data_IF_939767893598
#
_entry.id   IF_939767893598
#
_cell.length_a   1.000
_cell.length_b   1.000
_cell.length_c   1.000
_cell.angle_alpha   90.00
_cell.angle_beta   90.00
_cell.angle_gamma   90.00
#
_symmetry.space_group_name_H-M   'P 1'
#
loop_
_entity.id
_entity.type
_entity.pdbx_description
1 polymer ?
#
# COMPACT_ATOMS: atom_id res chain seq x y z
N UNK A 1 -27.64 -6.71 -0.56
CA UNK A 1 -26.10 -6.97 -1.06
C UNK A 1 -25.65 -5.49 -0.66
N UNK A 2 -24.48 -5.79 0.24
CA UNK A 2 -23.82 -4.89 1.16
C UNK A 2 -23.11 -3.79 0.27
N UNK A 3 -23.10 -2.87 -0.47
CA UNK A 3 -22.12 -2.40 -1.33
C UNK A 3 -20.83 -1.85 -0.52
N UNK A 4 -19.68 -2.40 -1.07
CA UNK A 4 -18.54 -2.99 -1.29
C UNK A 4 -17.63 -1.42 -2.03
N UNK A 5 -16.61 -0.75 -1.18
CA UNK A 5 -15.62 0.55 -1.30
C UNK A 5 -14.14 0.42 -0.91
N UNK A 6 -13.86 0.97 -2.14
CA UNK A 6 -12.42 0.57 -1.78
C UNK A 6 -12.05 1.85 -0.64
N UNK A 7 -11.04 2.02 -0.18
CA UNK A 7 -10.16 2.95 0.43
C UNK A 7 -8.52 2.91 0.06
N UNK A 8 -8.38 3.86 -0.72
CA UNK A 8 -6.81 4.27 -0.65
C UNK A 8 -6.02 4.86 0.37
N UNK A 9 -4.73 4.35 0.87
CA UNK A 9 -4.49 5.13 1.89
C UNK A 9 -2.51 5.45 1.78
N UNK A 10 -2.07 6.20 1.84
CA UNK A 10 -0.88 6.29 1.75
C UNK A 10 0.00 6.29 3.19
N UNK A 11 0.75 5.23 3.44
CA UNK A 11 1.31 5.04 4.89
C UNK A 11 2.89 5.14 5.02
N UNK A 12 3.39 5.75 5.86
CA UNK A 12 4.67 5.91 6.27
C UNK A 12 4.86 4.50 6.98
N UNK A 13 6.91 4.74 7.13
CA UNK A 13 7.33 3.30 8.06
C UNK A 13 7.26 3.47 9.52
N UNK A 14 6.21 4.17 10.05
CA UNK A 14 6.15 4.40 11.49
C UNK A 14 4.64 3.50 11.61
N UNK A 15 3.68 3.57 10.56
CA UNK A 15 2.32 3.19 10.15
C UNK A 15 1.70 4.12 10.53
N UNK A 16 2.15 5.47 10.04
CA UNK A 16 1.16 6.56 10.38
C UNK A 16 -0.17 6.89 9.03
N UNK A 17 -1.13 7.13 8.79
CA UNK A 17 -1.46 7.53 7.89
C UNK A 17 -1.16 8.68 7.15
N UNK A 18 -0.72 8.64 6.21
CA UNK A 18 -0.73 10.22 5.68
C UNK A 18 -1.90 11.39 4.39
N UNK A 19 -2.11 10.18 4.13
CA UNK A 19 -3.90 10.47 3.03
C UNK A 19 -4.14 9.46 3.06
N UNK A 20 -5.66 9.68 2.69
CA UNK A 20 -7.13 8.87 2.91
C UNK A 20 -7.63 8.87 1.53
N UNK A 21 -8.17 8.26 0.96
CA UNK A 21 -9.42 8.46 -0.17
C UNK A 21 -9.98 7.30 -0.22
N UNK A 22 -11.41 7.41 0.35
CA UNK A 22 -12.40 6.58 0.83
C UNK A 22 -13.53 6.80 -0.34
N UNK A 23 -14.54 5.54 0.09
CA UNK A 23 -15.61 5.67 -0.89
C UNK A 23 -15.43 5.52 -2.20
N UNK A 24 -14.34 4.77 -2.84
CA UNK A 24 -15.08 4.55 -3.79
C UNK A 24 -15.56 2.74 -4.54
N UNK A 25 -16.42 2.95 -5.09
CA UNK A 25 -16.86 1.54 -5.64
C UNK A 25 -15.84 0.69 -5.69
N UNK A 26 -16.21 -1.08 -4.41
CA UNK A 26 -15.42 -2.00 -4.72
C UNK A 26 -14.93 -2.69 -6.24
N UNK A 27 -15.38 -2.34 -7.05
CA UNK A 27 -15.37 -2.88 -8.24
C UNK A 27 -14.29 -2.27 -9.28
N UNK A 28 -13.97 -0.86 -8.78
CA UNK A 28 -12.98 -0.30 -9.35
C UNK A 28 -11.66 -1.21 -9.21
N UNK A 29 -10.68 -1.19 -9.90
CA UNK A 29 -9.68 -1.09 -10.03
C UNK A 29 -8.34 -0.37 -9.38
N UNK A 30 -7.67 -0.87 -8.93
CA UNK A 30 -6.96 0.18 -7.73
C UNK A 30 -6.47 0.85 -8.43
N UNK A 31 -5.61 0.83 -9.73
CA UNK A 31 -5.26 2.11 -10.49
C UNK A 31 -5.74 3.07 -10.76
N UNK A 32 -7.32 2.82 -11.01
CA UNK A 32 -7.89 3.51 -11.27
C UNK A 32 -8.63 4.26 -10.05
N UNK A 33 -8.47 3.35 -8.65
CA UNK A 33 -8.68 5.06 -7.50
C UNK A 33 -7.87 5.64 -7.54
N UNK A 34 -6.35 5.15 -7.15
CA UNK A 34 -5.43 5.58 -7.24
C UNK A 34 -5.52 7.16 -8.34
N UNK A 35 -5.73 7.27 -10.02
CA UNK A 35 -6.03 7.44 -10.47
C UNK A 35 -6.97 9.04 -10.46
N UNK A 36 -7.89 8.48 -10.18
CA UNK A 36 -9.39 9.65 -9.48
C UNK A 36 -8.68 10.17 -8.45
N UNK A 37 -7.80 9.53 -7.23
CA UNK A 37 -7.02 9.90 -6.39
C UNK A 37 -6.27 11.56 -6.81
N UNK A 38 -5.82 11.46 -7.21
CA UNK A 38 -4.48 12.11 -8.25
C UNK A 38 -5.03 13.02 -8.72
N UNK A 39 -6.28 12.93 -9.90
CA UNK A 39 -6.74 14.43 -10.07
C UNK A 39 -7.32 14.80 -9.37
N UNK A 40 -8.24 14.27 -8.47
CA UNK A 40 -9.54 15.15 -7.54
C UNK A 40 -8.61 15.55 -6.72
N UNK A 41 -7.17 15.19 -5.55
CA UNK A 41 -6.60 16.00 -4.78
C UNK A 41 -5.28 16.25 -5.78
N UNK A 42 -5.60 16.86 -6.59
CA UNK A 42 -4.30 17.30 -7.13
C UNK A 42 -3.09 17.84 -6.21
N UNK A 43 -4.11 18.80 -5.58
CA UNK A 43 -3.27 20.20 -4.65
C UNK A 43 -2.86 20.06 -3.07
N UNK A 44 -3.42 18.60 -2.56
CA UNK A 44 -3.62 18.15 -1.40
C UNK A 44 -2.77 16.64 -1.01
N UNK A 45 -2.70 16.28 -2.52
CA UNK A 45 -2.34 14.74 -2.62
C UNK A 45 -0.64 14.71 -2.38
N UNK A 46 -0.18 14.15 -1.47
CA UNK A 46 1.23 14.14 -0.61
C UNK A 46 1.93 13.77 -2.01
N UNK A 47 2.67 14.13 -2.48
CA UNK A 47 3.82 13.72 -3.44
C UNK A 47 5.02 13.43 -2.93
N UNK A 48 5.94 12.25 -3.53
CA UNK A 48 7.41 12.11 -2.65
C UNK A 48 7.94 13.18 -2.97
N UNK A 49 8.75 13.61 -1.52
CA UNK A 49 9.97 14.51 -1.59
C UNK A 49 10.71 14.21 -3.11
N UNK A 50 11.65 15.13 -4.24
CA UNK A 50 12.49 14.91 -4.71
C UNK A 50 13.21 13.37 -4.14
N UNK A 51 13.78 12.71 -5.17
CA UNK A 51 14.68 11.60 -5.06
C UNK A 51 13.86 10.35 -4.49
N UNK A 52 12.80 10.70 -3.80
CA UNK A 52 11.83 9.16 -3.53
C UNK A 52 10.74 9.08 -4.29
N UNK A 53 10.60 7.73 -3.81
CA UNK A 53 9.24 7.18 -4.48
C UNK A 53 8.64 6.44 -3.80
N UNK A 54 6.64 6.60 -4.11
CA UNK A 54 6.18 5.80 -3.35
C UNK A 54 6.27 3.98 -3.48
N UNK A 55 6.08 2.89 -2.97
CA UNK A 55 6.48 2.02 -3.05
C UNK A 55 4.34 1.31 -3.37
N UNK A 56 4.38 0.92 -4.46
CA UNK A 56 2.83 0.31 -4.77
C UNK A 56 3.21 -1.20 -4.86
N UNK A 57 1.56 -1.62 -4.55
CA UNK A 57 1.66 -3.03 -5.25
C UNK A 57 0.88 -3.01 -6.72
N UNK A 58 1.75 -4.19 -7.31
CA UNK A 58 1.69 -4.44 -8.86
C UNK A 58 0.48 -3.91 -9.96
N UNK A 59 -0.54 -3.86 -9.14
CA UNK A 59 -1.93 -3.50 -9.12
C UNK A 59 -2.02 -2.02 -10.06
N UNK A 60 -0.89 -1.30 -8.89
CA UNK A 60 -1.16 0.18 -9.23
C UNK A 60 0.14 0.47 -10.84
N UNK A 61 1.13 -0.27 -10.83
CA UNK A 61 2.20 -0.28 -12.30
C UNK A 61 3.39 0.42 -11.49
N UNK A 62 3.89 0.76 -12.56
CA UNK A 62 5.74 1.77 -11.90
C UNK A 62 5.09 2.82 -13.16
N UNK A 63 4.88 3.64 -12.12
CA UNK A 63 4.98 5.23 -12.94
C UNK A 63 5.56 6.32 -12.15
N UNK A 64 5.81 7.40 -12.75
CA UNK A 64 6.88 8.60 -12.40
C UNK A 64 6.15 8.42 -10.85
N UNK A 65 7.22 8.36 -9.65
CA UNK A 65 7.11 8.94 -8.54
C UNK A 65 6.50 7.48 -7.80
N UNK A 66 6.20 6.79 -8.25
CA UNK A 66 5.38 5.81 -7.79
C UNK A 66 6.41 4.31 -8.14
N UNK A 67 6.78 3.51 -7.51
CA UNK A 67 7.64 2.21 -7.35
C UNK A 67 7.06 0.89 -7.26
N UNK A 68 6.59 -0.12 -8.23
CA UNK A 68 6.00 -1.17 -8.39
C UNK A 68 6.93 -2.64 -8.42
N UNK A 69 6.88 -3.36 -8.20
CA UNK A 69 7.73 -5.10 -7.98
C UNK A 69 7.79 -4.80 -9.81
N UNK A 70 9.03 -6.35 -9.97
CA UNK A 70 9.03 -6.53 -11.15
C UNK A 70 7.31 -7.85 -11.39
N UNK A 71 7.05 -7.76 -12.60
CA UNK A 71 5.87 -8.43 -12.71
C UNK A 71 6.17 -9.97 -13.38
N UNK A 72 5.46 -10.82 -13.52
CA UNK A 72 6.22 -12.28 -13.96
C UNK A 72 7.23 -12.51 -12.97
N UNK A 73 7.42 -11.96 -12.03
CA UNK A 73 9.03 -12.61 -10.96
C UNK A 73 8.03 -12.90 -9.27
N UNK A 74 8.50 -13.99 -8.91
CA UNK A 74 8.16 -14.43 -7.71
C UNK A 74 8.14 -13.36 -6.65
N UNK A 75 7.13 -12.75 -5.98
CA UNK A 75 6.48 -11.89 -5.30
C UNK A 75 6.87 -12.09 -3.66
N UNK A 76 5.63 -13.18 -3.62
CA UNK A 76 5.27 -13.61 -2.49
C UNK A 76 6.33 -14.07 -1.13
N UNK A 77 5.83 -13.58 -0.04
CA UNK A 77 7.14 -13.53 1.07
C UNK A 77 7.14 -15.13 1.33
N UNK A 78 5.56 -15.72 1.31
CA UNK A 78 5.75 -16.91 0.79
C UNK A 78 6.85 -17.86 0.40
N UNK A 79 6.88 -17.40 -0.62
CA UNK A 79 7.43 -18.45 -2.19
C UNK A 79 9.14 -18.08 -1.71
N UNK A 80 9.43 -17.37 -0.70
CA UNK A 80 10.66 -17.36 -0.35
C UNK A 80 11.06 -18.12 1.31
N UNK A 81 10.15 -18.82 1.92
CA UNK A 81 10.08 -19.22 3.18
C UNK A 81 11.22 -20.75 2.87
N UNK A 82 11.77 -21.77 3.66
CA UNK A 82 11.68 -22.99 3.42
C UNK A 82 12.79 -23.14 2.44
N UNK A 83 14.01 -22.46 2.42
CA UNK A 83 15.17 -22.11 1.41
C UNK A 83 15.01 -21.87 0.53
N UNK A 84 14.06 -21.52 -0.12
CA UNK A 84 13.84 -21.27 -1.68
C UNK A 84 14.00 -19.15 -1.70
N UNK A 85 15.56 -19.21 -1.55
CA UNK A 85 16.05 -18.16 -1.33
C UNK A 85 15.69 -16.83 -2.75
N UNK A 86 15.38 -15.64 -2.86
CA UNK A 86 15.91 -15.16 -4.03
C UNK A 86 16.96 -15.13 -4.99
N UNK A 87 17.07 -15.91 -6.10
CA UNK A 87 18.11 -15.94 -7.11
C UNK A 87 18.46 -15.42 -8.16
N UNK A 88 17.56 -13.96 -8.05
CA UNK A 88 17.34 -13.25 -9.10
C UNK A 88 18.03 -12.05 -8.63
N UNK A 89 18.59 -10.97 -9.34
CA UNK A 89 17.91 -9.65 -8.58
C UNK A 89 16.67 -8.90 -8.55
N UNK A 90 15.85 -9.24 -9.48
CA UNK A 90 14.34 -8.96 -9.97
C UNK A 90 13.70 -9.49 -8.43
N UNK A 91 13.86 -11.24 -8.05
CA UNK A 91 13.37 -11.73 -6.94
C UNK A 91 13.66 -11.08 -5.68
N UNK A 92 14.87 -10.62 -6.13
CA UNK A 92 15.65 -9.97 -4.31
C UNK A 92 15.40 -8.77 -4.03
N UNK A 93 14.83 -7.69 -5.29
CA UNK A 93 13.76 -6.67 -4.89
C UNK A 93 12.84 -7.10 -5.00
N UNK A 94 12.05 -8.28 -5.46
CA UNK A 94 10.17 -7.82 -5.08
C UNK A 94 10.53 -8.51 -3.63
N UNK A 95 11.10 -9.05 -3.02
CA UNK A 95 11.34 -9.84 -1.84
C UNK A 95 11.16 -8.66 -0.47
N UNK A 96 12.31 -8.02 -0.69
CA UNK A 96 12.68 -6.53 -0.85
C UNK A 96 11.27 -5.54 -0.24
N UNK A 97 10.90 -5.72 -1.64
CA UNK A 97 9.92 -4.42 -1.77
C UNK A 97 8.72 -4.93 -1.16
N UNK A 98 8.12 -6.88 -0.94
CA UNK A 98 7.44 -7.06 -0.23
C UNK A 98 7.29 -6.69 0.96
N UNK A 99 8.68 -7.01 2.21
CA UNK A 99 8.95 -6.69 2.96
C UNK A 99 8.81 -5.64 3.70
N UNK A 100 9.15 -4.35 2.74
CA UNK A 100 8.48 -3.16 2.81
C UNK A 100 7.28 -2.93 2.88
N UNK A 101 6.06 -3.62 1.84
CA UNK A 101 4.94 -3.59 1.94
C UNK A 101 4.02 -4.00 3.20
N UNK A 102 4.42 -4.77 3.82
CA UNK A 102 3.85 -5.16 4.79
C UNK A 102 3.39 -4.27 5.81
N UNK A 103 4.12 -3.44 5.84
CA UNK A 103 3.64 -1.66 6.51
C UNK A 103 2.41 -1.52 6.57
N UNK A 104 1.54 -1.56 5.34
CA UNK A 104 0.68 -1.01 4.93
C UNK A 104 -0.18 -1.91 5.48
N UNK A 105 -0.11 -3.15 5.52
CA UNK A 105 -0.97 -4.59 6.04
C UNK A 105 -1.19 -4.14 7.64
N UNK A 106 0.07 -4.21 7.92
CA UNK A 106 0.20 -3.23 9.29
C UNK A 106 -0.50 -2.35 9.73
N UNK A 107 -0.58 -1.58 8.74
CA UNK A 107 -0.90 0.11 9.72
C UNK A 107 -2.70 -0.04 9.48
N UNK A 108 -3.26 -1.11 8.21
CA UNK A 108 -4.55 -1.63 8.53
C UNK A 108 -4.96 -1.89 9.83
N UNK A 109 -3.99 -3.39 9.94
CA UNK A 109 -4.20 -4.28 11.06
C UNK A 109 -4.28 -3.98 12.31
N UNK A 110 -3.49 -2.23 12.63
CA UNK A 110 -3.60 -1.76 14.19
C UNK A 110 -4.62 -1.38 13.88
N UNK A 111 -5.35 -0.03 12.59
CA UNK A 111 -5.93 0.14 12.90
C UNK A 111 -7.55 -0.74 13.10
N UNK A 112 -7.78 -2.07 12.21
CA UNK A 112 -9.15 -2.66 12.51
C UNK A 112 -9.26 -3.01 13.86
N UNK A 113 -7.89 -3.23 14.57
CA UNK A 113 -7.60 -4.06 16.14
C UNK A 113 -8.10 -2.91 17.05
N UNK A 114 -7.42 -1.67 17.08
CA UNK A 114 -8.04 -0.68 17.76
C UNK A 114 -9.87 -0.29 17.51
N UNK A 115 -9.89 0.22 16.19
CA UNK A 115 -11.17 0.35 16.15
C UNK A 115 -12.17 -0.88 15.87
N UNK A 116 -12.82 -1.70 16.55
CA UNK A 116 -13.65 -2.72 16.34
C UNK A 116 -14.92 -1.95 15.51
N UNK A 117 -15.02 -1.03 15.78
CA UNK A 117 -16.32 -0.33 14.68
C UNK A 117 -15.72 -0.72 12.95
N UNK A 118 -14.61 -0.61 12.60
CA UNK A 118 -13.97 -1.04 11.64
C UNK A 118 -14.08 -2.47 10.93
N UNK A 119 -13.98 -3.59 11.75
CA UNK A 119 -14.84 -4.50 11.76
C UNK A 119 -15.83 -5.43 10.88
N UNK A 120 -16.66 -4.25 11.62
CA UNK A 120 -18.18 -4.48 11.26
C UNK A 120 -18.66 -3.16 11.13
N UNK A 121 -18.80 -2.57 10.33
CA UNK A 121 -19.20 -1.12 9.95
C UNK A 121 -20.55 -1.29 9.65
N UNK A 122 -21.85 -1.19 10.71
CA UNK A 122 -23.10 -0.60 10.66
C UNK A 122 -23.55 -0.52 9.21
N UNK A 123 -24.53 -0.72 8.63
CA UNK A 123 -25.34 -0.18 7.55
C UNK A 123 -25.52 1.22 7.18
N UNK A 124 -24.34 1.89 7.53
CA UNK A 124 -24.60 3.59 7.28
C UNK A 124 -24.38 3.74 5.95
N UNK A 125 -24.74 5.55 5.73
CA UNK A 125 -25.19 5.93 4.06
C UNK A 125 -23.21 5.83 3.84
N UNK A 126 -22.64 5.72 2.50
CA UNK A 126 -21.89 5.73 2.56
C UNK A 126 -21.05 7.14 2.72
N UNK A 127 -21.47 8.14 3.19
CA UNK A 127 -20.95 9.56 3.46
C UNK A 127 -20.35 9.48 5.19
N UNK A 128 -21.17 8.62 5.89
CA UNK A 128 -21.22 8.73 7.19
C UNK A 128 -19.85 6.98 7.53
N UNK A 129 -19.99 6.60 6.69
CA UNK A 129 -18.82 5.34 6.45
C UNK A 129 -17.54 6.23 6.40
N UNK A 130 -17.46 6.62 5.39
CA UNK A 130 -16.30 7.47 4.77
C UNK A 130 -15.91 8.43 6.21
N UNK A 131 -16.80 9.40 6.86
CA UNK A 131 -16.51 9.98 7.98
C UNK A 131 -16.10 9.13 9.35
N UNK A 132 -16.59 8.40 8.93
CA UNK A 132 -15.61 7.31 10.25
C UNK A 132 -14.30 6.60 10.41
N UNK A 133 -14.22 6.14 8.66
CA UNK A 133 -12.70 5.45 8.66
C UNK A 133 -11.82 6.69 8.31
N UNK A 134 -11.93 8.01 8.06
CA UNK A 134 -11.30 8.69 8.01
C UNK A 134 -10.97 9.32 9.94
N UNK A 135 -11.91 9.58 10.42
CA UNK A 135 -11.89 9.76 11.75
C UNK A 135 -11.00 8.87 12.71
N UNK A 136 -11.12 7.59 12.23
CA UNK A 136 -10.45 6.58 12.79
C UNK A 136 -8.77 6.63 12.29
N UNK A 137 -8.63 6.92 11.48
CA UNK A 137 -7.30 7.04 10.91
C UNK A 137 -6.75 8.46 11.21
N UNK A 138 -7.83 9.65 11.81
CA UNK A 138 -6.81 10.68 12.01
C UNK A 138 -6.51 10.77 13.70
N UNK A 139 -7.71 9.42 14.43
CA UNK A 139 -7.55 9.32 15.84
C UNK A 139 -6.76 8.64 16.01
N UNK A 140 -6.13 7.56 14.76
CA UNK A 140 -5.14 6.69 15.24
C UNK A 140 -3.76 7.53 15.13
N UNK A 141 -3.60 8.11 13.93
CA UNK A 141 -2.32 9.24 14.16
C UNK A 141 -2.00 9.97 15.12
N UNK A 142 -3.43 10.31 16.15
CA UNK A 142 -2.94 11.79 16.75
C UNK A 142 -2.31 10.28 18.37
N UNK A 143 -3.03 9.09 18.21
CA UNK A 143 -2.31 8.44 19.42
C UNK A 143 -1.12 8.03 19.20
N UNK A 144 -0.68 7.74 17.85
CA UNK A 144 0.61 7.66 17.50
C UNK A 144 1.38 8.53 18.17
N UNK A 145 1.80 9.83 17.92
CA UNK A 145 1.80 11.27 18.55
C UNK A 145 2.01 11.18 19.39
N UNK A 146 0.90 11.25 20.75
CA UNK A 146 1.04 11.54 21.74
C UNK A 146 0.88 10.31 22.70
N UNK A 147 0.72 9.45 22.43
CA UNK A 147 1.05 8.28 23.62
C UNK A 147 2.52 7.45 23.78
N UNK A 148 3.56 8.13 23.57
CA UNK A 148 4.93 7.89 23.95
C UNK A 148 4.77 6.44 24.40
N UNK A 149 5.92 5.66 23.95
CA UNK A 149 6.06 4.19 24.07
C UNK A 149 5.54 3.29 25.18
N UNK A 150 4.01 3.50 25.50
CA UNK A 150 2.98 2.48 25.84
C UNK A 150 3.53 1.45 25.30
N UNK A 151 3.80 1.18 24.54
CA UNK A 151 3.69 0.31 23.34
C UNK A 151 3.60 -1.37 23.88
N UNK A 152 1.86 -1.32 24.94
CA UNK A 152 1.40 -2.63 24.95
C UNK A 152 -0.30 -2.66 24.22
N UNK A 153 -0.48 -1.29 23.46
CA UNK A 153 -1.88 -1.29 22.63
C UNK A 153 -2.06 -1.85 21.42
N UNK A 154 -1.10 -1.99 20.89
CA UNK A 154 -0.57 -2.12 19.95
C UNK A 154 0.13 -3.85 19.88
N UNK A 155 -0.61 -5.03 20.46
CA UNK A 155 0.17 -6.20 20.53
C UNK A 155 0.96 -6.75 19.35
N UNK A 156 2.28 -7.98 20.29
CA UNK A 156 2.31 -8.79 19.01
C UNK A 156 1.52 -9.58 18.26
N UNK A 157 0.69 -9.66 18.62
CA UNK A 157 -0.64 -10.22 17.41
C UNK A 157 -1.23 -9.26 16.60
N UNK A 158 -1.10 -7.90 16.43
CA UNK A 158 -0.67 -7.08 15.15
C UNK A 158 0.21 -7.02 14.32
N UNK A 159 1.77 -7.06 14.98
CA UNK A 159 2.84 -7.36 14.03
C UNK A 159 2.15 -8.74 13.42
N UNK A 160 2.12 -9.99 14.09
CA UNK A 160 2.41 -11.32 13.21
C UNK A 160 0.93 -11.51 12.88
N UNK A 161 -0.33 -10.67 12.98
CA UNK A 161 -1.27 -10.44 11.65
C UNK A 161 -0.98 -10.15 10.44
N UNK A 162 -0.51 -9.07 10.90
CA UNK A 162 0.24 -8.56 9.07
C UNK A 162 1.49 -9.11 8.53
N UNK A 163 2.26 -9.53 8.94
CA UNK A 163 3.09 -10.56 9.10
C UNK A 163 2.36 -12.36 8.34
N UNK A 164 0.79 -12.37 8.32
CA UNK A 164 0.21 -13.53 7.91
C UNK A 164 -0.93 -13.02 7.60
N UNK A 165 -1.14 -11.95 6.99
CA UNK A 165 -2.14 -11.40 6.03
C UNK A 165 -2.24 -11.86 5.06
N UNK A 166 -2.56 -12.83 4.62
CA UNK A 166 -2.51 -13.82 2.90
C UNK A 166 -3.16 -12.14 2.38
N UNK A 167 -2.47 -11.25 1.35
CA UNK A 167 -2.70 -10.74 0.61
C UNK A 167 -3.68 -11.51 -0.87
N UNK A 168 -4.92 -11.70 -0.38
CA UNK A 168 -5.69 -12.71 -1.56
C UNK A 168 -5.46 -11.51 -2.48
N UNK A 169 -4.64 -11.77 -3.81
CA UNK A 169 -4.81 -11.44 -5.11
C UNK A 169 -6.04 -12.22 -5.65
N UNK A 170 -6.20 -10.85 -6.37
CA UNK A 170 -7.26 -10.91 -7.31
C UNK A 170 -6.17 -10.99 -8.95
N UNK A 171 -6.25 -12.39 -9.26
CA UNK A 171 -5.39 -12.58 -10.56
C UNK A 171 -6.46 -11.66 -11.51
N UNK A 172 -6.12 -10.82 -12.06
CA UNK A 172 -6.60 -9.82 -12.94
C UNK A 172 -5.83 -10.10 -14.23
N UNK A 173 -6.42 -10.55 -15.52
CA UNK A 173 -5.65 -10.96 -16.75
C UNK A 173 -5.17 -9.30 -17.20
N UNK A 174 -3.91 -9.35 -17.79
CA UNK A 174 -3.80 -8.59 -18.78
C UNK A 174 -4.10 -7.95 -19.50
N UNK A 175 -5.03 -6.89 -19.16
CA UNK A 175 -5.36 -5.37 -20.33
C UNK A 175 -4.90 -4.45 -19.43
N UNK A 176 -4.20 -3.65 -20.13
CA UNK A 176 -4.41 -2.38 -20.98
C UNK A 176 -2.93 -1.76 -21.19
N UNK A 177 -2.88 -1.74 -22.55
CA UNK A 177 -1.39 -1.02 -22.95
C UNK A 177 -1.67 0.67 -22.73
N UNK A 178 -0.56 1.09 -22.71
CA UNK A 178 -0.37 2.27 -22.21
C UNK A 178 -0.69 3.42 -22.82
N UNK A 179 -0.87 4.51 -22.24
CA UNK A 179 -0.81 5.95 -22.99
C UNK A 179 -0.58 6.58 -21.93
N UNK A 180 0.64 7.32 -22.70
CA UNK A 180 1.04 9.12 -21.71
C UNK A 180 2.86 9.19 -21.85
N UNK A 181 2.57 10.07 -22.69
CA UNK A 181 3.55 11.26 -23.46
C UNK A 181 4.86 11.16 -23.18
N UNK A 182 5.71 10.56 -23.78
CA UNK A 182 7.08 11.06 -22.97
C UNK A 182 7.93 12.37 -23.61
N UNK A 183 8.17 12.74 -22.45
CA UNK A 183 9.92 13.68 -22.44
C UNK A 183 10.19 14.25 -21.40
N UNK A 184 10.12 14.21 -20.27
CA UNK A 184 10.61 13.97 -18.85
C UNK A 184 9.69 13.42 -18.06
N UNK A 185 9.38 12.01 -18.12
CA UNK A 185 9.23 11.05 -16.90
C UNK A 185 10.50 10.67 -16.47
N UNK A 186 10.64 10.70 -15.34
CA UNK A 186 11.92 9.81 -14.79
C UNK A 186 11.24 8.60 -14.92
N UNK A 187 12.56 7.77 -15.94
CA UNK A 187 12.66 6.33 -16.06
C UNK A 187 12.44 5.53 -14.82
N UNK A 188 11.34 5.50 -14.39
CA UNK A 188 11.56 4.02 -12.84
C UNK A 188 11.81 2.91 -13.67
N UNK A 189 11.50 2.43 -15.01
CA UNK A 189 12.18 0.93 -14.63
C UNK A 189 13.63 0.88 -14.36
N UNK A 190 14.45 1.94 -15.30
CA UNK A 190 15.62 2.23 -15.02
C UNK A 190 15.79 2.54 -13.61
N UNK A 191 15.11 3.29 -12.50
CA UNK A 191 15.31 3.60 -11.28
C UNK A 191 15.55 2.23 -10.46
N UNK A 192 14.10 1.43 -11.05
CA UNK A 192 13.86 -0.23 -9.90
C UNK A 192 15.29 -0.89 -10.60
N UNK A 193 15.97 -0.54 -11.75
CA UNK A 193 16.61 -1.75 -12.26
C UNK A 193 18.45 -1.08 -10.94
N UNK A 194 18.64 -0.10 -11.34
CA UNK A 194 19.72 0.66 -10.59
C UNK A 194 19.80 0.30 -9.30
N UNK A 195 18.22 0.04 -8.42
CA UNK A 195 18.07 -0.54 -6.78
C UNK A 195 18.32 -1.52 -6.71
N UNK A 196 17.71 -2.50 -7.81
CA UNK A 196 17.52 -4.28 -7.61
C UNK A 196 19.68 -4.62 -8.12
N UNK A 197 20.07 -4.05 -8.85
CA UNK A 197 21.26 -4.29 -8.99
C UNK A 197 21.92 -4.01 -7.69
N UNK A 198 22.16 -2.72 -6.91
CA UNK A 198 22.61 -2.41 -5.92
C UNK A 198 22.13 -3.43 -4.64
N UNK A 199 21.09 -3.53 -4.78
CA UNK A 199 20.98 -4.80 -3.48
C UNK A 199 21.60 -5.89 -3.36
N UNK A 200 21.86 -6.51 -5.15
CA UNK A 200 22.47 -7.49 -5.07
C UNK A 200 24.08 -7.54 -4.85
N UNK A 201 24.62 -6.22 -4.75
CA UNK A 201 25.60 -6.35 -4.56
C UNK A 201 26.91 -6.25 -3.27
N UNK A 202 25.67 -6.57 -2.12
CA UNK A 202 25.82 -6.38 -0.72
C UNK A 202 26.07 -7.56 -0.44
#
# INVERSE_FOLDING_TARGET
MVPTFNVLAVVDLDCRFIFVCSGRPGCLHDYTVLQQALVQYRTHFPHPPQDKFYLVDAAYGNMPGFLGPYRNTRYHLQHFRQGNMPNTMEELFNYRHAQLRCTVERAFGQLKNKFRILKSIPNYGLITSNRIIVACMAVHNFIKDNGGDRGGDWTEASIQAGNNTVGIELDLPDLMEEAGNEADQVDMDGLRDIIAVGMASE
#
